data_IF_267879835980
#
_entry.id   IF_267879835980
#
_cell.length_a   1.000
_cell.length_b   1.000
_cell.length_c   1.000
_cell.angle_alpha   90.00
_cell.angle_beta   90.00
_cell.angle_gamma   90.00
#
_symmetry.space_group_name_H-M   'P 1'
#
loop_
_entity.id
_entity.type
_entity.pdbx_description
1 polymer ?
#
# COMPACT_ATOMS: atom_id res chain seq x y z
N UNK A 1 32.66 11.32 -33.15
CA UNK A 1 31.40 10.92 -31.98
C UNK A 1 31.16 12.29 -31.10
N UNK A 2 30.16 12.66 -31.30
CA UNK A 2 30.00 13.53 -30.40
C UNK A 2 28.60 13.30 -29.61
N UNK A 3 29.27 13.42 -28.59
CA UNK A 3 27.92 13.49 -27.55
C UNK A 3 26.66 14.27 -27.72
N UNK A 4 25.43 13.90 -27.46
CA UNK A 4 23.91 14.15 -27.48
C UNK A 4 24.06 14.90 -25.91
N UNK A 5 24.22 16.21 -25.63
CA UNK A 5 23.57 16.29 -24.70
C UNK A 5 22.34 16.51 -24.47
N UNK A 6 21.68 15.29 -23.72
CA UNK A 6 19.90 15.54 -23.97
C UNK A 6 19.66 16.77 -23.23
N UNK A 7 18.69 17.26 -23.77
CA UNK A 7 18.25 18.91 -23.22
C UNK A 7 17.26 18.41 -21.98
N UNK A 8 17.95 19.48 -21.34
CA UNK A 8 17.13 19.24 -19.70
C UNK A 8 15.80 19.69 -19.90
N UNK A 9 14.37 18.89 -19.32
CA UNK A 9 12.98 19.66 -19.32
C UNK A 9 12.90 21.10 -18.69
N UNK A 10 12.96 21.77 -20.71
CA UNK A 10 12.20 23.12 -20.09
C UNK A 10 10.92 23.01 -19.03
N UNK A 11 11.53 23.88 -18.02
CA UNK A 11 10.73 24.27 -16.74
C UNK A 11 10.54 25.65 -17.11
N UNK A 12 9.86 26.02 -18.07
CA UNK A 12 9.13 27.38 -18.39
C UNK A 12 7.89 27.01 -18.35
N UNK A 13 7.15 27.90 -16.82
CA UNK A 13 5.66 27.97 -17.23
C UNK A 13 5.15 29.13 -17.85
N UNK A 14 3.39 29.42 -17.64
CA UNK A 14 3.01 30.79 -18.22
C UNK A 14 4.09 31.86 -18.15
N UNK A 15 4.18 32.60 -18.90
CA UNK A 15 5.06 33.86 -18.66
C UNK A 15 5.22 34.16 -17.87
N UNK A 16 6.29 34.35 -17.40
CA UNK A 16 6.35 34.81 -16.00
C UNK A 16 6.16 34.12 -14.80
N UNK A 17 6.00 33.36 -14.37
CA UNK A 17 6.15 32.07 -13.35
C UNK A 17 7.78 31.46 -13.51
N UNK A 18 8.16 31.84 -12.29
CA UNK A 18 9.50 31.08 -11.85
C UNK A 18 8.76 30.10 -10.80
N UNK A 19 8.99 28.89 -11.28
CA UNK A 19 8.75 27.82 -11.01
C UNK A 19 10.17 27.23 -9.90
N UNK A 20 10.94 27.68 -9.93
CA UNK A 20 12.10 27.74 -8.60
C UNK A 20 11.51 28.48 -7.69
N UNK A 21 11.61 29.64 -7.73
CA UNK A 21 10.87 30.46 -6.41
C UNK A 21 9.37 30.40 -6.27
N UNK A 22 8.59 29.46 -6.41
CA UNK A 22 6.97 28.82 -6.13
C UNK A 22 7.51 27.69 -4.95
N UNK A 23 8.77 26.58 -6.05
CA UNK A 23 9.05 25.44 -5.23
C UNK A 23 9.55 26.11 -3.37
N UNK A 24 10.63 27.13 -3.71
CA UNK A 24 10.87 27.17 -2.47
C UNK A 24 9.78 28.27 -1.23
N UNK A 25 8.97 29.26 -1.93
CA UNK A 25 8.06 29.37 -1.41
C UNK A 25 7.13 28.13 -0.29
N UNK A 26 6.79 27.47 -1.18
CA UNK A 26 5.64 26.64 -0.68
C UNK A 26 6.60 25.47 0.39
N UNK A 27 7.68 25.22 0.23
CA UNK A 27 8.96 24.46 1.11
C UNK A 27 8.85 25.12 2.40
N UNK A 28 8.50 26.47 2.59
CA UNK A 28 8.77 27.11 3.53
C UNK A 28 7.10 27.01 3.99
N UNK A 29 5.90 26.87 3.57
CA UNK A 29 5.11 27.50 3.60
C UNK A 29 4.38 26.21 4.36
N UNK A 30 4.58 24.66 3.37
CA UNK A 30 4.25 23.53 4.09
C UNK A 30 4.54 23.13 5.18
N UNK A 31 3.18 22.02 6.45
CA UNK A 31 4.03 21.95 7.58
C UNK A 31 4.28 20.29 7.35
N UNK A 32 5.80 20.18 8.04
CA UNK A 32 6.06 18.67 7.96
C UNK A 32 4.78 17.79 8.53
N UNK A 33 4.84 18.40 9.60
CA UNK A 33 4.20 17.40 10.96
C UNK A 33 2.29 17.46 10.58
N UNK A 34 1.97 17.99 9.31
CA UNK A 34 0.49 17.85 9.09
C UNK A 34 -0.34 16.79 9.60
N UNK A 35 -1.43 16.84 10.18
CA UNK A 35 -2.30 15.84 10.64
C UNK A 35 -1.24 14.34 11.25
N UNK A 36 -0.57 14.75 12.69
CA UNK A 36 -0.23 13.76 13.46
C UNK A 36 -0.83 12.19 13.56
N UNK A 37 -0.16 11.23 12.99
CA UNK A 37 -0.40 9.74 12.86
C UNK A 37 -1.17 9.83 12.11
N UNK A 38 -1.66 10.56 10.88
CA UNK A 38 -2.03 10.34 9.38
C UNK A 38 -1.44 10.80 8.51
N UNK A 39 -0.98 11.24 8.49
CA UNK A 39 0.56 11.67 7.86
C UNK A 39 1.57 11.69 7.81
N UNK A 40 2.57 10.54 6.78
CA UNK A 40 4.23 10.08 7.07
C UNK A 40 4.58 10.70 5.75
N UNK A 41 5.38 12.21 6.55
CA UNK A 41 6.47 12.86 5.71
C UNK A 41 7.30 12.26 4.49
N UNK A 42 7.81 10.98 5.61
CA UNK A 42 9.29 10.38 4.93
C UNK A 42 8.30 9.30 3.76
N UNK A 43 7.77 8.72 4.17
CA UNK A 43 6.74 7.75 3.28
C UNK A 43 6.27 8.29 2.34
N UNK A 44 5.80 9.43 2.58
CA UNK A 44 4.72 10.41 1.89
C UNK A 44 3.55 9.36 1.76
N UNK A 45 3.21 9.11 2.74
CA UNK A 45 1.76 8.50 2.80
C UNK A 45 0.92 8.88 3.85
N UNK A 46 0.09 8.84 3.65
CA UNK A 46 -1.48 9.39 4.51
C UNK A 46 -2.36 7.90 4.49
N UNK A 47 -2.26 8.02 5.74
CA UNK A 47 -3.60 7.16 6.44
C UNK A 47 -4.46 7.40 7.33
N UNK A 48 -5.78 7.50 6.62
CA UNK A 48 -6.70 7.95 7.71
C UNK A 48 -7.19 7.69 8.95
N UNK A 49 -7.27 8.42 9.74
CA UNK A 49 -7.86 7.79 10.99
C UNK A 49 -9.72 7.53 10.86
N UNK A 50 -9.99 6.46 11.17
CA UNK A 50 -11.51 6.17 11.54
C UNK A 50 -12.16 7.28 13.00
N UNK A 51 -11.13 7.35 13.40
CA UNK A 51 -12.15 8.24 14.86
C UNK A 51 -11.76 9.50 14.50
N UNK A 52 -11.52 10.18 13.75
CA UNK A 52 -11.06 11.69 12.71
C UNK A 52 -12.12 11.94 12.28
N UNK A 53 -13.41 12.88 12.51
CA UNK A 53 -14.35 13.31 11.73
C UNK A 53 -13.90 13.86 10.62
N UNK A 54 -12.39 14.74 10.54
CA UNK A 54 -12.32 15.26 9.39
C UNK A 54 -11.66 14.37 8.22
N UNK A 55 -11.72 12.69 8.48
CA UNK A 55 -10.99 12.24 7.39
C UNK A 55 -12.16 11.11 6.97
N UNK A 56 -12.28 10.91 5.65
CA UNK A 56 -13.90 10.24 4.96
C UNK A 56 -12.97 8.78 4.91
N UNK A 57 -13.40 8.52 6.66
CA UNK A 57 -12.57 6.73 6.82
C UNK A 57 -13.44 6.32 7.89
N UNK A 58 -13.90 5.21 7.17
CA UNK A 58 -15.49 4.65 8.38
C UNK A 58 -14.80 3.23 8.37
N UNK A 59 -15.16 2.22 9.54
CA UNK A 59 -15.27 1.15 9.79
C UNK A 59 -16.75 0.76 9.33
N UNK A 60 -16.47 -0.59 8.47
CA UNK A 60 -17.27 -1.13 8.06
C UNK A 60 -18.60 -1.38 9.39
N UNK A 61 -19.82 -1.37 8.77
CA UNK A 61 -20.95 -1.44 9.53
C UNK A 61 -20.83 -2.47 10.50
N UNK A 62 -20.20 -3.66 9.88
CA UNK A 62 -20.33 -5.13 10.67
C UNK A 62 -19.40 -4.74 12.09
N UNK A 63 -20.10 -5.14 13.17
CA UNK A 63 -19.13 -4.53 14.71
C UNK A 63 -17.85 -5.29 14.20
N UNK A 64 -17.92 -7.14 14.33
CA UNK A 64 -16.94 -7.62 14.05
C UNK A 64 -15.80 -7.06 12.95
N UNK A 65 -16.12 -6.12 12.10
CA UNK A 65 -15.60 -5.89 10.74
C UNK A 65 -14.47 -4.88 11.05
N UNK A 66 -13.35 -4.98 11.09
CA UNK A 66 -12.28 -4.08 11.46
C UNK A 66 -12.13 -3.25 9.83
N UNK A 67 -12.92 -3.65 8.93
CA UNK A 67 -12.22 -3.14 7.52
C UNK A 67 -12.81 -1.92 7.32
N UNK A 68 -11.40 -0.93 6.55
CA UNK A 68 -12.12 0.91 6.56
C UNK A 68 -12.54 0.84 5.19
N UNK A 69 -13.89 1.60 5.18
CA UNK A 69 -14.41 1.61 3.88
C UNK A 69 -14.74 3.03 4.09
N UNK A 70 -15.32 3.98 2.86
CA UNK A 70 -15.22 5.03 2.50
C UNK A 70 -16.31 5.67 2.51
N UNK A 71 -17.62 4.95 2.88
CA UNK A 71 -18.81 5.70 3.60
C UNK A 71 -18.80 4.96 4.49
N UNK A 72 -20.34 4.93 5.79
CA UNK A 72 -20.54 4.76 6.26
C UNK A 72 -21.83 3.30 6.12
N UNK A 73 -20.70 2.44 5.22
CA UNK A 73 -21.36 0.80 4.98
C UNK A 73 -20.85 0.01 5.39
N UNK A 74 -21.36 -1.22 4.60
CA UNK A 74 -20.74 -2.47 4.59
C UNK A 74 -19.11 -2.87 3.73
N UNK A 75 -18.02 -3.23 4.39
CA UNK A 75 -17.14 -3.68 3.29
C UNK A 75 -17.62 -4.34 1.71
N UNK A 76 -16.65 -4.50 0.96
CA UNK A 76 -17.18 -5.23 -0.26
C UNK A 76 -17.57 -6.94 -0.13
N UNK A 77 -16.90 -7.59 0.80
CA UNK A 77 -17.22 -8.82 1.15
C UNK A 77 -18.30 -9.11 2.30
N UNK A 78 -18.52 -8.03 3.28
CA UNK A 78 -20.00 -7.96 4.32
C UNK A 78 -20.85 -7.50 3.75
N UNK A 79 -21.16 -6.58 2.31
CA UNK A 79 -22.28 -7.02 1.00
C UNK A 79 -22.70 -7.61 0.44
N UNK A 80 -21.20 -8.98 0.09
CA UNK A 80 -21.54 -10.00 -0.61
C UNK A 80 -22.08 -10.98 0.25
N UNK A 81 -21.72 -10.93 1.24
CA UNK A 81 -21.70 -12.35 2.45
C UNK A 81 -23.53 -12.09 3.28
N UNK A 82 -24.15 -10.56 3.35
CA UNK A 82 -25.27 -10.15 3.59
C UNK A 82 -26.48 -10.59 2.54
N UNK A 83 -26.14 -10.10 1.36
CA UNK A 83 -26.89 -10.58 0.48
C UNK A 83 -27.45 -12.01 0.03
N UNK A 84 -26.44 -12.90 0.60
CA UNK A 84 -26.59 -13.99 0.46
C UNK A 84 -27.33 -14.87 1.71
N UNK A 85 -27.40 -13.96 3.13
CA UNK A 85 -27.84 -14.77 4.03
C UNK A 85 -29.28 -14.14 4.43
N UNK A 86 -30.53 -13.33 3.61
CA UNK A 86 -31.49 -13.15 3.36
C UNK A 86 -31.87 -12.43 4.91
N UNK A 87 -30.97 -12.32 5.88
CA UNK A 87 -30.96 -10.98 7.00
C UNK A 87 -31.09 -10.05 6.61
N UNK A 88 -31.91 -9.38 7.86
CA UNK A 88 -31.66 -7.80 7.61
C UNK A 88 -30.29 -7.47 8.01
N UNK A 89 -30.13 -6.08 7.34
CA UNK A 89 -28.94 -5.39 7.16
C UNK A 89 -28.56 -5.06 9.06
N UNK A 90 -29.54 -4.92 9.91
CA UNK A 90 -29.37 -4.62 11.20
C UNK A 90 -28.84 -5.85 11.84
N UNK A 91 -29.41 -6.83 11.58
CA UNK A 91 -29.16 -8.53 12.49
C UNK A 91 -27.54 -8.82 11.75
N UNK A 92 -27.20 -8.39 10.35
CA UNK A 92 -26.30 -9.24 9.61
C UNK A 92 -25.19 -8.27 10.91
N UNK A 93 -25.26 -6.77 10.63
CA UNK A 93 -24.33 -6.10 10.83
C UNK A 93 -23.79 -6.44 12.50
N UNK A 94 -24.83 -7.08 13.33
CA UNK A 94 -24.96 -7.19 14.73
C UNK A 94 -24.11 -8.83 15.13
N UNK A 95 -24.46 -9.69 14.08
CA UNK A 95 -24.44 -10.66 14.32
C UNK A 95 -23.24 -11.80 13.39
N UNK A 96 -22.78 -10.70 12.73
CA UNK A 96 -21.83 -11.70 11.48
C UNK A 96 -20.48 -11.40 12.24
N UNK A 97 -20.07 -12.58 12.13
CA UNK A 97 -18.21 -12.86 12.83
C UNK A 97 -17.75 -12.99 11.47
N UNK A 98 -17.12 -12.38 10.36
CA UNK A 98 -16.09 -12.60 9.57
C UNK A 98 -15.27 -13.63 9.79
N UNK A 99 -15.32 -15.15 9.39
CA UNK A 99 -14.47 -16.09 9.26
C UNK A 99 -12.78 -16.26 9.48
N UNK A 100 -12.28 -14.93 8.79
CA UNK A 100 -11.41 -14.39 9.15
C UNK A 100 -11.68 -12.95 7.99
N UNK A 101 -10.91 -11.59 8.14
CA UNK A 101 -10.67 -10.34 6.99
C UNK A 101 -9.95 -11.14 6.52
N UNK A 102 -9.92 -11.93 5.34
CA UNK A 102 -9.24 -12.51 4.33
C UNK A 102 -8.15 -11.15 3.65
N UNK A 103 -7.29 -11.24 4.50
CA UNK A 103 -5.89 -9.93 3.85
C UNK A 103 -6.67 -9.48 2.67
N UNK A 104 -6.76 -8.20 2.47
CA UNK A 104 -6.71 -7.63 1.40
C UNK A 104 -5.69 -7.68 0.81
N UNK A 105 -5.59 -7.82 -0.65
CA UNK A 105 -4.15 -8.21 -1.28
C UNK A 105 -3.36 -7.09 -1.11
N UNK A 106 -2.14 -7.18 -0.49
CA UNK A 106 -0.98 -6.20 -0.25
C UNK A 106 -1.41 -5.97 1.91
N UNK A 107 -2.01 -6.52 2.25
CA UNK A 107 -1.97 -6.78 3.63
C UNK A 107 -1.50 -8.15 4.10
N UNK A 108 -0.31 -8.03 5.31
CA UNK A 108 0.89 -9.37 5.57
C UNK A 108 -0.42 -10.73 4.92
N UNK A 109 -0.02 -11.45 4.50
CA UNK A 109 -0.93 -12.58 4.25
C UNK A 109 -0.54 -13.51 5.70
N UNK A 110 -1.64 -14.37 6.18
CA UNK A 110 -1.51 -14.84 6.75
C UNK A 110 -0.42 -15.64 7.09
N UNK A 111 0.46 -15.21 8.04
CA UNK A 111 1.88 -16.08 8.37
C UNK A 111 2.10 -17.34 8.31
N UNK A 112 3.17 -17.93 7.93
CA UNK A 112 3.22 -19.27 8.13
C UNK A 112 2.72 -20.31 9.19
N UNK A 113 2.07 -21.27 8.69
CA UNK A 113 1.52 -22.11 10.12
C UNK A 113 3.20 -23.00 10.93
N UNK A 114 4.09 -23.28 10.15
CA UNK A 114 4.93 -23.55 10.60
C UNK A 114 5.36 -23.02 12.34
N UNK A 115 5.36 -23.71 13.31
CA UNK A 115 5.45 -23.41 14.97
C UNK A 115 6.10 -24.47 15.46
N UNK A 116 6.98 -24.05 16.35
CA UNK A 116 7.32 -24.87 17.49
C UNK A 116 7.91 -24.40 18.91
N UNK A 117 7.39 -24.68 19.92
CA UNK A 117 7.40 -23.78 21.38
C UNK A 117 6.80 -22.71 20.72
N UNK A 118 7.23 -21.52 21.24
CA UNK A 118 7.01 -20.21 21.00
C UNK A 118 7.46 -19.22 19.61
N UNK A 119 8.28 -20.66 19.08
CA UNK A 119 8.61 -19.87 17.65
C UNK A 119 7.61 -19.76 16.70
N UNK A 120 7.12 -18.90 15.97
CA UNK A 120 6.08 -18.72 14.74
C UNK A 120 7.29 -18.38 13.30
N UNK A 121 6.79 -19.43 12.39
CA UNK A 121 7.55 -18.12 11.03
C UNK A 121 6.90 -17.42 10.86
N UNK A 122 7.95 -15.90 10.45
CA UNK A 122 7.30 -14.24 10.37
C UNK A 122 6.93 -14.61 8.53
N UNK A 123 7.49 -15.42 8.14
CA UNK A 123 7.31 -15.45 6.86
C UNK A 123 5.70 -16.05 6.00
N UNK A 124 5.23 -14.83 5.30
CA UNK A 124 3.92 -15.12 4.65
C UNK A 124 3.87 -16.13 4.09
N UNK A 125 2.58 -16.74 4.34
CA UNK A 125 1.93 -18.02 3.98
C UNK A 125 1.85 -18.07 2.84
N UNK A 126 2.35 -18.76 1.32
CA UNK A 126 2.33 -18.39 -0.08
C UNK A 126 0.93 -19.77 -0.97
N UNK A 127 1.43 -21.29 -0.28
CA UNK A 127 0.19 -22.09 -0.51
C UNK A 127 0.43 -23.10 0.88
N UNK A 128 -1.28 -23.53 0.95
CA UNK A 128 -1.60 -24.21 1.93
C UNK A 128 -0.89 -23.75 3.31
N UNK A 129 -1.27 -22.70 3.67
CA UNK A 129 -0.59 -21.76 4.54
C UNK A 129 0.84 -22.35 5.48
N UNK A 130 1.52 -22.63 4.32
CA UNK A 130 3.04 -22.49 4.34
C UNK A 130 3.93 -21.06 3.54
N UNK A 131 5.12 -20.47 4.23
CA UNK A 131 5.73 -20.31 3.08
C UNK A 131 6.43 -21.14 2.24
N UNK A 132 7.13 -20.26 1.12
CA UNK A 132 7.79 -21.11 0.12
C UNK A 132 8.66 -21.95 0.73
N UNK A 133 9.52 -21.93 1.20
CA UNK A 133 10.79 -22.62 2.00
C UNK A 133 10.25 -23.08 2.83
N UNK A 134 9.36 -23.18 3.92
CA UNK A 134 8.69 -24.28 4.44
C UNK A 134 7.68 -25.37 3.06
N UNK A 135 6.95 -24.86 2.28
CA UNK A 135 6.38 -25.52 1.75
C UNK A 135 7.21 -26.63 0.98
N UNK A 136 8.51 -26.06 0.32
CA UNK A 136 9.18 -26.93 -0.41
C UNK A 136 10.11 -27.79 0.63
N UNK A 137 10.67 -27.62 1.48
CA UNK A 137 10.96 -28.98 2.62
C UNK A 137 10.22 -29.93 2.82
N UNK A 138 8.90 -29.11 3.15
CA UNK A 138 7.55 -30.53 3.76
C UNK A 138 7.58 -31.24 2.50
N UNK A 139 7.35 -31.19 1.08
CA UNK A 139 7.55 -31.51 -0.07
C UNK A 139 8.45 -32.35 -0.50
N UNK A 140 9.77 -32.04 -0.28
CA UNK A 140 10.83 -33.04 0.01
C UNK A 140 10.92 -34.15 0.76
N UNK A 141 10.14 -33.64 2.52
CA UNK A 141 10.34 -34.67 3.51
C UNK A 141 9.00 -35.42 3.12
N UNK A 142 8.10 -35.21 2.78
CA UNK A 142 6.87 -36.27 2.77
C UNK A 142 6.81 -37.03 1.19
N UNK A 143 7.22 -36.51 0.28
CA UNK A 143 6.91 -36.71 -1.29
C UNK A 143 5.36 -36.61 -1.27
N UNK A 144 4.56 -36.17 -0.96
CA UNK A 144 2.86 -35.69 -1.08
C UNK A 144 3.15 -34.34 -1.45
N UNK A 145 1.66 -34.58 -2.14
CA UNK A 145 1.11 -33.30 -2.55
C UNK A 145 0.18 -32.67 -1.27
N UNK A 146 -0.41 -33.16 -0.70
CA UNK A 146 -1.43 -33.11 0.47
C UNK A 146 -0.60 -32.54 1.77
N UNK A 147 -1.31 -31.43 2.28
CA UNK A 147 -1.08 -31.34 3.71
C UNK A 147 -1.92 -31.70 4.75
N UNK A 148 -1.62 -32.45 5.84
CA UNK A 148 -2.90 -33.24 6.98
C UNK A 148 -1.87 -32.22 7.87
N UNK A 149 -3.01 -31.57 8.71
CA UNK A 149 -2.70 -31.17 9.65
C UNK A 149 -1.63 -31.21 11.14
N UNK A 150 -1.70 -33.12 11.50
CA UNK A 150 -0.70 -33.78 12.09
C UNK A 150 0.28 -33.68 11.73
N UNK A 151 0.07 -33.60 10.38
CA UNK A 151 1.74 -34.13 10.21
C UNK A 151 2.64 -33.17 9.85
N UNK A 152 1.95 -31.81 9.36
CA UNK A 152 2.64 -30.53 9.26
C UNK A 152 3.43 -30.13 10.65
N UNK A 153 3.04 -30.37 12.46
CA UNK A 153 3.36 -30.24 13.01
C UNK A 153 4.07 -31.32 13.69
N UNK A 154 4.45 -32.60 13.25
CA UNK A 154 5.06 -33.59 13.69
C UNK A 154 6.36 -33.40 12.61
N UNK A 155 6.34 -32.58 11.38
CA UNK A 155 7.24 -32.15 10.33
C UNK A 155 7.95 -31.00 10.75
N UNK A 156 7.47 -29.98 11.64
CA UNK A 156 7.52 -28.77 12.12
C UNK A 156 8.91 -28.76 13.64
N UNK A 157 8.10 -29.49 14.20
CA UNK A 157 8.79 -30.16 15.39
C UNK A 157 10.50 -31.03 15.20
N UNK A 158 10.78 -31.40 13.87
CA UNK A 158 11.88 -31.50 13.50
C UNK A 158 13.04 -30.67 14.13
N UNK A 159 13.91 -30.58 14.64
CA UNK A 159 15.40 -29.76 14.42
C UNK A 159 15.73 -29.09 13.57
N UNK A 160 15.42 -30.14 12.29
CA UNK A 160 16.24 -29.49 11.22
C UNK A 160 14.85 -28.27 9.87
N UNK A 161 13.95 -28.15 10.91
CA UNK A 161 13.19 -27.34 10.15
C UNK A 161 13.29 -25.77 10.91
N UNK A 162 14.39 -25.11 10.15
CA UNK A 162 14.49 -23.89 10.37
C UNK A 162 13.10 -22.90 10.91
N UNK A 163 13.34 -21.60 11.76
CA UNK A 163 11.73 -21.20 11.54
C UNK A 163 12.22 -19.39 11.87
N UNK A 164 12.44 -18.89 10.48
CA UNK A 164 12.74 -17.93 10.57
C UNK A 164 11.41 -16.80 11.29
N UNK A 165 11.82 -16.15 12.46
CA UNK A 165 11.16 -15.47 13.32
C UNK A 165 10.71 -14.12 13.14
N UNK A 166 11.98 -13.51 12.10
CA UNK A 166 12.40 -12.11 12.53
C UNK A 166 12.08 -12.23 10.66
N UNK A 167 11.52 -11.17 10.02
CA UNK A 167 10.78 -11.00 8.69
C UNK A 167 10.78 -9.12 8.20
N UNK A 168 12.28 -9.08 7.50
CA UNK A 168 11.98 -7.70 7.10
C UNK A 168 10.60 -7.43 6.58
N UNK A 169 10.20 -6.22 6.72
CA UNK A 169 9.40 -4.99 5.93
C UNK A 169 10.10 -4.98 4.39
N UNK A 170 8.91 -4.88 3.37
CA UNK A 170 9.38 -4.70 2.35
C UNK A 170 9.42 -3.49 1.99
N UNK A 171 10.86 -3.05 1.13
CA UNK A 171 11.85 -2.31 1.06
C UNK A 171 10.83 -1.10 0.00
N UNK A 172 9.53 -1.31 -0.31
CA UNK A 172 8.72 -0.28 -1.26
C UNK A 172 8.14 0.73 0.06
N UNK A 173 8.65 2.45 0.56
CA UNK A 173 8.89 2.94 1.63
C UNK A 173 6.82 3.04 1.71
N UNK A 174 6.74 2.88 2.65
CA UNK A 174 5.11 2.60 3.77
C UNK A 174 4.57 1.38 3.21
N UNK A 175 4.95 0.30 2.66
CA UNK A 175 4.67 -0.81 2.35
C UNK A 175 4.93 -1.44 4.02
N UNK A 176 4.04 -1.82 4.77
CA UNK A 176 3.87 -3.02 5.91
C UNK A 176 3.96 -4.38 5.43
N UNK A 177 4.04 -4.94 4.02
CA UNK A 177 4.21 -6.34 3.47
C UNK A 177 5.65 -7.08 3.84
N UNK A 178 5.23 -8.07 4.23
CA UNK A 178 6.14 -8.77 5.08
C UNK A 178 7.20 -9.45 3.63
N UNK A 179 8.64 -9.25 3.50
CA UNK A 179 9.73 -9.37 2.16
C UNK A 179 9.44 -11.05 1.82
N UNK A 180 9.25 -11.46 0.95
CA UNK A 180 8.97 -12.88 0.57
C UNK A 180 10.62 -13.07 0.51
N UNK A 181 10.83 -14.39 0.94
CA UNK A 181 12.33 -15.53 0.95
C UNK A 181 13.03 -15.05 -0.23
N UNK A 182 14.48 -14.60 0.20
CA UNK A 182 15.23 -14.30 -0.55
C UNK A 182 14.72 -13.17 -1.39
N UNK A 183 14.16 -12.27 -1.37
CA UNK A 183 13.95 -10.88 -2.12
C UNK A 183 14.15 -9.63 -0.98
N UNK A 184 13.72 -8.69 -1.18
CA UNK A 184 13.72 -7.38 -0.60
C UNK A 184 12.34 -6.78 -0.65
N UNK A 185 11.33 -7.51 -1.12
CA UNK A 185 10.23 -6.78 -1.47
C UNK A 185 8.98 -7.98 -1.42
N UNK A 186 7.60 -7.40 -1.01
CA UNK A 186 6.62 -8.77 -0.58
C UNK A 186 6.06 -9.02 -1.90
N UNK A 187 5.30 -9.71 -1.64
CA UNK A 187 4.70 -11.08 -2.46
C UNK A 187 3.59 -9.97 -3.74
N UNK A 188 3.19 -9.25 -3.41
CA UNK A 188 2.50 -8.16 -4.01
C UNK A 188 3.55 -7.41 -5.28
N UNK A 189 4.64 -6.62 -4.46
CA UNK A 189 5.45 -5.95 -5.19
C UNK A 189 6.36 -6.66 -5.88
N UNK A 190 6.81 -7.84 -5.96
CA UNK A 190 7.44 -8.54 -6.81
C UNK A 190 6.92 -9.20 -7.82
N UNK A 191 5.29 -9.18 -7.89
CA UNK A 191 5.11 -9.41 -8.68
C UNK A 191 4.56 -8.53 -9.50
N UNK A 192 4.56 -7.30 -9.10
CA UNK A 192 4.44 -6.02 -9.78
C UNK A 192 5.87 -5.66 -10.66
N UNK A 193 7.03 -5.94 -9.85
CA UNK A 193 8.27 -5.94 -10.05
C UNK A 193 8.53 -6.80 -11.60
N UNK A 194 8.15 -7.82 -11.55
CA UNK A 194 8.06 -8.98 -12.37
C UNK A 194 7.10 -8.47 -13.73
N UNK A 195 6.02 -7.73 -13.70
CA UNK A 195 5.67 -7.68 -14.90
C UNK A 195 5.96 -6.40 -15.56
N UNK A 196 6.81 -5.22 -14.61
CA UNK A 196 7.49 -4.41 -14.97
C UNK A 196 8.46 -4.86 -15.53
N UNK A 197 9.49 -5.72 -15.38
CA UNK A 197 10.30 -6.40 -15.93
C UNK A 197 9.99 -6.80 -17.74
N UNK A 198 8.66 -7.77 -17.42
CA UNK A 198 8.23 -7.80 -18.79
C UNK A 198 7.95 -7.17 -19.74
N UNK A 199 7.75 -5.63 -19.44
CA UNK A 199 7.67 -4.14 -20.22
C UNK A 199 8.74 -3.58 -20.55
N UNK A 200 9.95 -4.07 -19.71
CA UNK A 200 11.07 -3.33 -19.97
C UNK A 200 11.75 -2.15 -18.88
N UNK A 201 10.53 -1.93 -18.05
CA UNK A 201 10.36 -0.84 -17.03
C UNK A 201 11.02 -1.14 -15.55
N UNK A 202 11.46 -2.56 -15.02
CA UNK A 202 11.51 -2.70 -14.18
C UNK A 202 12.98 -2.36 -13.47
N UNK A 203 13.67 -1.46 -14.76
CA UNK A 203 15.41 -1.37 -14.62
C UNK A 203 16.34 -3.07 -13.75
N UNK A 204 17.39 -2.45 -13.95
CA UNK A 204 18.41 -3.78 -13.30
C UNK A 204 18.25 -3.80 -11.74
N UNK A 205 18.59 -2.55 -11.15
CA UNK A 205 18.02 -3.04 -9.68
C UNK A 205 16.78 -2.93 -8.86
N UNK A 206 16.74 -3.75 -7.99
CA UNK A 206 15.19 -3.92 -6.77
C UNK A 206 15.34 -2.86 -5.97
N UNK A 207 16.15 -2.05 -5.29
CA UNK A 207 16.26 -1.61 -4.41
C UNK A 207 15.60 0.25 -5.05
N UNK A 208 16.37 0.50 -6.47
CA UNK A 208 16.54 1.77 -6.79
C UNK A 208 14.44 1.71 -7.45
N UNK A 209 14.64 0.24 -8.01
CA UNK A 209 12.74 -0.19 -8.42
C UNK A 209 11.61 0.17 -7.13
N UNK A 210 11.98 -0.34 -6.07
CA UNK A 210 11.22 -0.20 -4.87
C UNK A 210 11.31 1.01 -4.53
N UNK A 211 11.91 2.11 -4.07
CA UNK A 211 12.26 3.47 -3.81
C UNK A 211 11.50 4.06 -4.25
N UNK A 212 11.23 4.07 -5.86
CA UNK A 212 10.27 5.06 -6.84
C UNK A 212 8.66 3.87 -6.87
N UNK A 213 8.40 2.67 -5.86
CA UNK A 213 7.52 2.48 -6.28
C UNK A 213 5.89 2.94 -4.65
N UNK A 214 4.64 2.93 -4.68
CA UNK A 214 4.13 2.85 -3.75
C UNK A 214 3.67 1.90 -3.04
N UNK A 215 3.06 2.13 -1.90
CA UNK A 215 2.93 1.01 -1.09
C UNK A 215 1.40 0.15 -1.87
N UNK A 216 1.20 -0.94 -1.60
CA UNK A 216 -0.13 -1.09 -1.31
C UNK A 216 -1.57 -0.51 -0.78
N UNK A 217 -2.30 0.32 -1.53
CA UNK A 217 -3.28 1.98 -0.71
C UNK A 217 -4.48 1.06 -0.16
N UNK A 218 -5.09 0.80 1.38
CA UNK A 218 -5.84 0.84 1.56
C UNK A 218 -6.83 1.71 1.71
N UNK A 219 -8.69 1.65 1.43
CA UNK A 219 -9.13 2.52 1.23
C UNK A 219 -9.07 4.15 1.89
N UNK A 220 -8.65 3.89 2.86
CA UNK A 220 -8.43 5.40 3.99
C UNK A 220 -6.75 5.95 3.30
N UNK A 221 -6.37 5.23 2.90
CA UNK A 221 -4.77 5.89 2.32
C UNK A 221 -4.62 6.56 1.31
N UNK A 222 -3.61 7.41 1.01
CA UNK A 222 -3.19 7.10 -0.56
C UNK A 222 -1.88 8.26 -0.53
N UNK A 223 -0.94 8.20 -1.23
CA UNK A 223 0.61 8.24 -1.35
C UNK A 223 0.54 9.24 -2.19
N UNK A 224 2.29 10.47 -1.84
CA UNK A 224 2.19 11.38 -3.02
C UNK A 224 3.86 11.18 -3.79
N UNK A 225 4.45 10.03 -3.45
CA UNK A 225 5.03 9.55 -4.20
C UNK A 225 5.82 9.32 -5.55
N UNK A 226 4.25 9.21 -6.37
CA UNK A 226 3.41 9.37 -7.59
C UNK A 226 4.35 10.52 -8.49
N UNK A 227 3.92 11.48 -7.40
CA UNK A 227 4.08 12.72 -7.98
C UNK A 227 5.58 13.22 -8.12
N UNK A 228 6.26 14.11 -8.76
CA UNK A 228 7.29 15.24 -9.37
C UNK A 228 7.27 16.09 -7.56
N UNK A 229 8.29 16.26 -7.15
CA UNK A 229 8.83 16.94 -6.27
C UNK A 229 8.28 18.57 -6.02
N UNK A 230 8.22 19.70 -7.23
CA UNK A 230 7.31 20.50 -7.04
C UNK A 230 5.22 20.37 -6.93
N UNK A 231 5.47 19.09 -7.87
CA UNK A 231 4.35 18.83 -7.90
C UNK A 231 3.08 18.25 -6.00
N UNK A 232 4.53 17.67 -5.28
CA UNK A 232 4.51 16.90 -3.93
C UNK A 232 3.68 18.17 -2.84
N UNK A 233 4.73 19.39 -3.49
CA UNK A 233 4.37 20.24 -2.35
C UNK A 233 3.63 21.29 -2.58
N UNK A 234 2.94 21.13 -4.11
CA UNK A 234 1.57 21.66 -4.52
C UNK A 234 0.47 21.41 -3.72
N UNK A 235 0.29 19.90 -4.04
CA UNK A 235 -0.68 18.70 -3.65
C UNK A 235 -0.61 19.01 -1.76
N UNK A 236 0.74 19.42 -1.35
CA UNK A 236 0.40 19.10 0.78
C UNK A 236 -0.10 20.83 0.90
N UNK A 237 0.53 21.30 0.02
CA UNK A 237 0.18 22.76 0.87
C UNK A 237 -1.71 22.77 0.25
N UNK A 238 -2.36 22.52 -0.97
CA UNK A 238 -3.81 22.35 -1.26
C UNK A 238 -4.25 22.04 -0.72
N UNK A 239 -4.04 20.57 -0.13
CA UNK A 239 -4.41 19.63 1.11
C UNK A 239 -4.52 20.41 2.25
N UNK A 240 -3.47 20.75 2.82
CA UNK A 240 -3.38 21.40 4.07
C UNK A 240 -4.45 22.97 4.10
N UNK A 241 -3.71 23.69 2.93
CA UNK A 241 -5.03 24.74 3.16
C UNK A 241 -6.43 24.18 2.92
N UNK A 242 -7.14 23.44 2.58
CA UNK A 242 -8.53 22.64 2.59
C UNK A 242 -8.77 22.33 3.66
N UNK A 243 -7.74 21.93 4.41
CA UNK A 243 -8.12 20.84 5.54
C UNK A 243 -8.05 21.72 6.71
N UNK A 244 -7.30 23.56 6.65
CA UNK A 244 -7.37 24.40 7.59
C UNK A 244 -8.79 24.94 7.41
N UNK A 245 -9.49 24.71 6.49
CA UNK A 245 -10.77 26.02 6.13
C UNK A 245 -11.59 24.43 6.97
N UNK A 246 -11.61 23.42 7.57
CA UNK A 246 -12.48 22.53 7.80
C UNK A 246 -13.27 21.74 6.82
N UNK A 247 -12.54 21.48 6.13
CA UNK A 247 -12.87 20.42 5.05
C UNK A 247 -12.47 19.14 5.20
N UNK A 248 -13.33 18.03 4.94
CA UNK A 248 -12.94 16.69 4.92
C UNK A 248 -12.34 16.20 4.26
N UNK A 249 -11.20 15.55 4.21
CA UNK A 249 -10.03 14.68 3.27
C UNK A 249 -10.92 13.58 2.89
N UNK A 250 -11.05 13.59 1.41
CA UNK A 250 -11.48 12.14 1.07
C UNK A 250 -10.46 12.11 0.10
N UNK A 251 -9.72 10.60 0.47
CA UNK A 251 -8.51 9.62 0.16
C UNK A 251 -8.85 9.27 -1.23
N UNK A 252 -10.21 8.72 -1.65
CA UNK A 252 -9.98 8.44 -2.96
C UNK A 252 -9.85 9.37 -4.05
N UNK A 253 -10.74 10.48 -3.55
CA UNK A 253 -10.87 11.72 -4.14
C UNK A 253 -9.25 12.60 -4.62
N UNK A 254 -8.74 12.22 -3.46
CA UNK A 254 -6.64 12.73 -3.65
C UNK A 254 -6.31 11.29 -4.12
N UNK A 255 -6.36 9.84 -4.56
CA UNK A 255 -6.04 9.01 -5.01
C UNK A 255 -5.98 9.35 -6.36
N UNK A 256 -7.49 9.88 -6.78
CA UNK A 256 -7.82 10.02 -8.75
C UNK A 256 -6.75 11.41 -8.92
N UNK A 257 -6.74 12.03 -8.38
CA UNK A 257 -5.94 13.18 -8.36
C UNK A 257 -4.71 13.05 -8.64
N UNK A 258 -3.78 12.22 -7.99
CA UNK A 258 -2.92 11.79 -7.88
C UNK A 258 -2.32 11.32 -9.23
N UNK A 259 -3.21 9.95 -9.36
CA UNK A 259 -2.62 9.50 -11.11
C UNK A 259 -2.95 10.45 -11.94
N UNK A 260 -3.83 11.33 -11.63
CA UNK A 260 -4.05 12.36 -13.03
C UNK A 260 -3.05 12.98 -13.75
N UNK A 261 -2.28 13.52 -12.11
CA UNK A 261 -1.09 14.66 -12.55
C UNK A 261 0.17 13.73 -12.71
N UNK A 262 0.19 12.65 -11.98
CA UNK A 262 1.19 11.82 -12.01
C UNK A 262 2.18 12.26 -13.64
N UNK A 263 2.96 12.57 -13.49
CA UNK A 263 4.52 12.91 -14.39
C UNK A 263 4.21 14.64 -15.18
N UNK A 264 3.21 15.20 -14.24
CA UNK A 264 3.52 16.74 -15.03
C UNK A 264 4.14 16.95 -13.52
N UNK A 265 4.96 18.39 -13.83
CA UNK A 265 5.92 18.92 -13.02
C UNK A 265 4.88 20.06 -12.33
N UNK A 266 3.62 20.56 -12.67
CA UNK A 266 3.56 21.30 -11.90
C UNK A 266 1.71 21.43 -12.12
N UNK A 267 1.35 22.12 -10.79
CA UNK A 267 -0.83 22.53 -11.63
C UNK A 267 -0.54 23.62 -12.27
N UNK A 268 0.38 24.59 -11.88
CA UNK A 268 0.37 25.69 -12.74
C UNK A 268 0.81 25.71 -14.53
N UNK A 269 0.98 24.64 -15.14
CA UNK A 269 1.32 24.66 -16.20
C UNK A 269 -0.07 23.44 -16.72
N UNK A 270 -0.80 23.13 -16.10
CA UNK A 270 -2.33 22.33 -16.49
C UNK A 270 -2.99 23.12 -17.80
N UNK A 271 -3.03 24.62 -17.32
CA UNK A 271 -3.94 25.35 -18.30
C UNK A 271 -3.27 25.50 -19.77
N UNK A 272 -2.00 25.19 -20.20
CA UNK A 272 -0.60 25.66 -21.59
C UNK A 272 -1.53 24.40 -22.58
N UNK A 273 -1.87 23.40 -22.16
CA UNK A 273 -2.31 22.31 -22.86
C UNK A 273 -3.88 22.42 -23.47
N UNK A 274 -4.71 22.70 -23.17
CA UNK A 274 -6.09 22.45 -23.71
C UNK A 274 -6.12 23.63 -24.86
N UNK A 275 -6.34 23.38 -26.06
CA UNK A 275 -6.74 24.31 -27.43
C UNK A 275 -8.00 24.40 -27.36
N UNK A 276 -8.82 25.25 -27.14
CA UNK A 276 -10.30 24.91 -27.11
C UNK A 276 -11.07 24.51 -27.99
#
# INVERSE_FOLDING_TARGET
>A
MTLAVAPEPDATGPEGIDLQRWSNWLGAAVEDGWRPGEWDGQTLLFTGDVDNPRTRAHSCRTAACSTVVHTQSFCAKCTKLMSTTGRSADEFAASHTPARLAAASGQDPARCAVERAELRCGNPASARGLCIDHYRGRREHSGQRSVVTSELVAWAASPSVVIEVEVPECAVPGCVGAVVPRQIVCAYHHRARTAAAYRGEAGPDAASWAGEQIPFLLQHQFSLRRLGELMRLEFLYALQQRDARGAKLDTQCVRHMVRHFAGLPSLLLIAARTPC
#
